data_IF_510569375878
#
_entry.id   IF_510569375878
#
_cell.length_a   1.000
_cell.length_b   1.000
_cell.length_c   1.000
_cell.angle_alpha   90.00
_cell.angle_beta   90.00
_cell.angle_gamma   90.00
#
_symmetry.space_group_name_H-M   'P 1'
#
loop_
_entity.id
_entity.type
_entity.pdbx_description
1 polymer ?
#
# COMPACT_ATOMS: atom_id res chain seq x y z
N UNK A 1 -4.08 3.54 -8.89
CA UNK A 1 -2.95 2.35 -9.59
C UNK A 1 -1.61 2.32 -9.43
N UNK A 2 -0.53 2.98 -9.42
CA UNK A 2 1.45 3.21 -9.10
C UNK A 2 1.12 2.66 -7.42
N UNK A 3 0.07 3.18 -6.48
CA UNK A 3 0.56 2.76 -5.01
C UNK A 3 -0.34 1.03 -4.61
N UNK A 4 -1.01 0.76 -5.60
CA UNK A 4 -1.17 -0.64 -5.51
C UNK A 4 -0.03 -1.69 -6.28
N UNK A 5 0.63 -1.44 -7.02
CA UNK A 5 1.35 -2.22 -7.79
C UNK A 5 2.77 -2.39 -6.81
N UNK A 6 3.27 -1.10 -6.24
CA UNK A 6 4.14 -0.88 -5.47
C UNK A 6 3.98 -1.64 -4.21
N UNK A 7 2.79 -1.57 -3.62
CA UNK A 7 2.38 -2.41 -2.63
C UNK A 7 2.42 -4.07 -3.13
N UNK A 8 2.24 -4.63 -3.83
CA UNK A 8 2.32 -5.73 -4.64
C UNK A 8 3.81 -6.40 -4.90
N UNK A 9 4.96 -5.35 -5.39
CA UNK A 9 6.23 -5.31 -6.20
C UNK A 9 6.94 -5.46 -4.71
N UNK A 10 6.57 -4.36 -3.53
CA UNK A 10 7.12 -4.29 -2.55
C UNK A 10 7.14 -5.78 -1.31
N UNK A 11 5.65 -6.22 -1.85
CA UNK A 11 5.55 -7.50 -0.90
C UNK A 11 6.72 -8.33 -1.22
N UNK A 12 6.35 -8.71 -2.96
CA UNK A 12 6.99 -9.65 -3.10
C UNK A 12 8.57 -9.86 -3.39
N UNK A 13 9.10 -8.53 -3.09
CA UNK A 13 10.37 -8.02 -2.58
C UNK A 13 10.69 -8.46 -1.42
N UNK A 14 10.16 -8.23 -0.29
CA UNK A 14 10.29 -8.70 1.18
C UNK A 14 9.98 -10.15 1.47
N UNK A 15 9.06 -10.64 0.75
CA UNK A 15 8.68 -12.11 0.17
C UNK A 15 10.50 -12.85 -0.24
N UNK A 16 10.69 -12.51 -1.13
CA UNK A 16 12.31 -13.00 -1.43
C UNK A 16 13.17 -12.54 -0.42
N UNK A 17 13.67 -11.20 -0.15
CA UNK A 17 14.51 -11.20 0.74
C UNK A 17 14.82 -12.06 1.81
N UNK A 18 13.39 -12.42 2.93
CA UNK A 18 13.56 -12.99 4.10
C UNK A 18 12.45 -14.13 4.08
N UNK A 19 13.02 -15.34 2.67
CA UNK A 19 12.29 -16.19 2.22
C UNK A 19 13.21 -17.40 2.89
N UNK A 20 14.23 -17.03 4.01
CA UNK A 20 14.69 -18.48 5.08
C UNK A 20 14.21 -18.29 6.06
N UNK A 21 13.71 -16.67 6.39
CA UNK A 21 13.36 -16.28 8.02
C UNK A 21 11.97 -17.01 7.99
N UNK A 22 10.93 -16.89 6.64
CA UNK A 22 9.75 -16.86 6.53
C UNK A 22 9.74 -18.51 6.68
N UNK A 23 10.80 -19.24 6.04
CA UNK A 23 10.98 -20.69 6.15
C UNK A 23 11.04 -21.52 7.54
N UNK A 24 11.61 -20.55 8.36
CA UNK A 24 12.67 -21.25 9.63
C UNK A 24 11.08 -21.12 10.18
N UNK A 25 10.28 -20.08 10.41
CA UNK A 25 9.41 -19.59 10.94
C UNK A 25 7.90 -20.81 10.72
N UNK A 26 7.64 -21.07 9.56
CA UNK A 26 7.14 -22.09 9.18
C UNK A 26 7.44 -23.23 9.80
N UNK A 27 8.71 -24.27 9.74
CA UNK A 27 8.81 -25.22 9.82
C UNK A 27 8.93 -25.02 11.59
N UNK A 28 8.83 -24.28 12.10
CA UNK A 28 9.17 -23.87 13.79
C UNK A 28 7.54 -23.97 14.16
N UNK A 29 6.27 -24.09 13.41
CA UNK A 29 4.79 -24.28 13.43
C UNK A 29 4.69 -22.87 13.25
N UNK A 30 4.80 -21.46 13.21
CA UNK A 30 3.88 -20.57 12.66
C UNK A 30 3.25 -20.56 11.59
N UNK A 31 1.70 -20.17 11.98
CA UNK A 31 1.03 -19.68 10.95
C UNK A 31 1.16 -19.07 9.70
N UNK A 32 1.09 -19.42 8.38
CA UNK A 32 1.58 -18.45 7.27
C UNK A 32 1.36 -16.74 7.29
N UNK A 33 0.20 -16.88 7.97
CA UNK A 33 -0.32 -14.58 8.47
C UNK A 33 1.08 -14.49 9.33
N UNK A 34 1.92 -15.13 10.30
CA UNK A 34 2.56 -15.03 11.28
C UNK A 34 4.09 -14.55 11.06
N UNK A 35 4.02 -15.38 10.28
CA UNK A 35 5.48 -15.45 9.27
C UNK A 35 5.41 -14.46 8.17
N UNK A 36 4.58 -13.84 7.72
CA UNK A 36 4.85 -12.60 6.99
C UNK A 36 4.65 -11.48 7.16
N UNK A 37 3.82 -11.26 8.45
CA UNK A 37 3.41 -9.87 9.23
C UNK A 37 4.25 -8.93 8.90
N UNK A 38 4.95 -9.39 9.13
CA UNK A 38 6.44 -8.03 9.16
C UNK A 38 6.57 -7.58 7.80
N UNK A 39 6.56 -8.64 6.90
CA UNK A 39 6.51 -8.35 5.19
C UNK A 39 5.48 -7.54 4.85
N UNK A 40 4.38 -7.73 5.39
CA UNK A 40 2.74 -7.09 5.02
C UNK A 40 2.75 -5.60 5.63
N UNK A 41 3.63 -5.32 6.69
CA UNK A 41 3.77 -4.11 7.23
C UNK A 41 4.57 -3.20 6.69
N UNK A 42 5.64 -3.84 6.08
CA UNK A 42 6.71 -3.57 5.78
C UNK A 42 6.41 -2.44 4.19
N UNK A 43 5.83 -3.60 3.72
CA UNK A 43 5.14 -2.95 2.18
C UNK A 43 3.73 -1.75 2.13
N UNK A 44 3.08 -2.24 3.18
CA UNK A 44 2.15 -1.65 3.39
C UNK A 44 2.78 0.41 3.69
N UNK A 45 3.51 0.43 4.78
CA UNK A 45 4.00 1.54 4.93
C UNK A 45 4.39 1.72 3.81
N UNK A 46 5.45 1.22 3.43
CA UNK A 46 6.65 2.02 2.45
C UNK A 46 5.64 2.39 0.82
N UNK A 47 4.22 1.57 0.30
CA UNK A 47 3.23 2.49 -0.42
C UNK A 47 2.74 3.34 0.10
N UNK A 48 1.95 3.69 1.60
CA UNK A 48 1.95 4.81 1.62
C UNK A 48 2.50 5.93 2.27
N UNK A 49 4.15 5.40 1.89
CA UNK A 49 4.77 7.02 2.23
C UNK A 49 4.86 8.13 1.23
N UNK A 50 4.67 7.90 -0.23
CA UNK A 50 4.40 8.89 -1.13
C UNK A 50 2.80 9.45 -0.95
N UNK A 51 1.73 8.59 -0.93
CA UNK A 51 0.93 9.60 0.15
C UNK A 51 0.70 10.52 1.14
N UNK A 52 1.28 9.99 1.95
CA UNK A 52 1.70 11.13 3.32
C UNK A 52 2.29 12.19 2.67
N UNK A 53 3.50 11.89 2.04
CA UNK A 53 4.04 13.19 2.23
C UNK A 53 3.23 14.10 0.69
N UNK A 54 2.87 13.65 -0.25
CA UNK A 54 1.84 14.91 -0.99
C UNK A 54 0.72 15.14 -0.27
N UNK A 55 0.23 15.01 0.72
CA UNK A 55 -0.53 15.27 1.65
C UNK A 55 0.11 16.39 2.53
N UNK A 56 1.28 16.51 2.54
CA UNK A 56 2.04 17.15 3.60
C UNK A 56 2.80 18.06 2.64
N UNK A 57 2.84 18.04 1.28
CA UNK A 57 3.01 19.23 0.60
C UNK A 57 1.95 20.20 0.27
N UNK A 58 0.74 19.51 0.60
CA UNK A 58 -0.77 20.55 -0.32
C UNK A 58 -0.79 21.04 0.73
N UNK A 59 -1.11 22.67 0.25
CA UNK A 59 -1.33 23.69 0.88
C UNK A 59 0.16 24.80 0.96
N UNK A 60 1.23 23.70 1.51
CA UNK A 60 2.59 24.46 1.09
C UNK A 60 3.23 25.02 -0.11
N UNK A 61 2.99 24.26 -0.99
CA UNK A 61 3.75 24.09 -2.44
C UNK A 61 3.07 23.75 -3.68
N UNK A 62 1.76 23.00 -3.15
CA UNK A 62 0.66 22.68 -4.36
C UNK A 62 -0.62 23.59 -3.68
N UNK A 63 -1.17 24.25 -4.82
CA UNK A 63 -2.80 24.30 -4.45
C UNK A 63 -3.06 23.47 -5.37
N UNK A 64 -4.29 22.83 -4.40
CA UNK A 64 -5.07 21.44 -4.94
C UNK A 64 -6.21 22.52 -6.34
N UNK A 65 -6.13 21.46 -7.20
CA UNK A 65 -7.15 22.19 -8.85
C UNK A 65 -8.54 22.21 -8.02
N UNK A 66 -9.13 21.26 -7.44
CA UNK A 66 -10.23 21.41 -6.43
C UNK A 66 -10.74 22.46 -5.92
N UNK A 67 -9.67 22.97 -5.12
CA UNK A 67 -10.03 24.38 -4.10
C UNK A 67 -9.74 25.53 -4.64
N UNK A 68 -8.34 25.25 -5.68
CA UNK A 68 -8.53 26.41 -6.88
C UNK A 68 -9.41 26.73 -7.95
N UNK A 69 -9.98 25.74 -8.31
CA UNK A 69 -11.15 25.91 -8.87
C UNK A 69 -12.45 26.60 -8.67
N UNK A 70 -12.97 26.07 -6.83
CA UNK A 70 -13.69 26.36 -6.57
C UNK A 70 -13.79 27.85 -5.72
N UNK A 71 -12.33 28.64 -5.60
CA UNK A 71 -12.25 30.27 -5.26
C UNK A 71 -12.45 31.03 -6.69
N UNK A 72 -11.92 30.20 -8.10
CA UNK A 72 -12.58 31.05 -9.04
C UNK A 72 -13.43 30.73 -9.53
N UNK A 73 -14.64 29.97 -9.34
CA UNK A 73 -15.89 29.85 -9.35
C UNK A 73 -16.73 30.96 -8.29
N UNK A 74 -15.80 31.99 -7.39
CA UNK A 74 -16.55 32.53 -6.61
C UNK A 74 -16.86 31.74 -5.23
N UNK A 75 -16.57 30.41 -4.87
CA UNK A 75 -16.76 29.83 -3.31
C UNK A 75 -15.97 31.13 -2.32
N UNK A 76 -16.86 30.66 -1.14
CA UNK A 76 -16.03 31.07 0.08
C UNK A 76 -14.26 29.92 0.18
N UNK A 77 -13.18 31.12 0.06
CA UNK A 77 -12.31 30.00 0.10
C UNK A 77 -12.20 29.27 1.43
N UNK A 78 -13.08 29.59 2.81
CA UNK A 78 -12.82 28.72 3.86
C UNK A 78 -13.67 27.39 3.42
N UNK A 79 -14.90 27.31 2.64
CA UNK A 79 -15.60 26.36 2.05
C UNK A 79 -14.93 25.45 1.28
N UNK A 80 -13.97 26.00 0.15
CA UNK A 80 -13.28 25.28 -0.18
C UNK A 80 -12.18 24.44 0.50
N UNK A 81 -11.41 25.24 1.36
CA UNK A 81 -10.83 24.44 1.84
C UNK A 81 -11.16 23.31 2.88
N UNK A 82 -12.68 23.46 3.14
CA UNK A 82 -13.58 22.34 3.44
C UNK A 82 -13.53 20.92 3.11
N UNK A 83 -13.77 21.36 1.64
CA UNK A 83 -14.50 20.65 0.60
C UNK A 83 -13.00 19.90 0.09
N UNK A 84 -11.45 20.60 0.03
CA UNK A 84 -10.92 19.60 -0.24
C UNK A 84 -10.36 18.98 0.94
N UNK A 85 -10.09 18.96 1.86
CA UNK A 85 -9.77 18.27 3.26
C UNK A 85 -10.40 17.26 3.16
N UNK A 86 -11.94 17.05 2.61
CA UNK A 86 -12.81 15.82 2.88
C UNK A 86 -12.09 15.11 1.06
N UNK A 87 -12.07 15.51 0.59
CA UNK A 87 -11.60 14.68 -1.03
C UNK A 87 -10.23 13.90 -0.56
N UNK A 88 -9.56 14.41 -0.05
CA UNK A 88 -8.24 14.07 0.47
C UNK A 88 -8.27 13.17 1.75
N UNK A 89 -9.35 13.07 2.55
CA UNK A 89 -9.31 11.81 3.36
C UNK A 89 -9.86 10.80 2.84
N UNK A 90 -10.58 11.20 1.71
CA UNK A 90 -11.27 10.43 1.11
C UNK A 90 -10.34 9.34 -0.41
N UNK A 91 -9.30 10.57 -0.61
CA UNK A 91 -8.77 9.47 -1.70
C UNK A 91 -7.89 8.41 -0.68
N UNK A 92 -6.66 9.21 0.11
CA UNK A 92 -6.26 8.44 1.40
C UNK A 92 -7.26 6.78 1.67
N UNK A 93 -8.36 7.03 2.60
CA UNK A 93 -8.91 5.90 2.62
C UNK A 93 -9.07 5.28 1.68
N UNK A 94 -9.35 5.51 0.52
CA UNK A 94 -9.43 4.76 -1.01
C UNK A 94 -8.30 4.09 -1.11
N UNK A 95 -6.95 4.78 -1.37
CA UNK A 95 -6.09 4.10 -1.62
C UNK A 95 -5.29 2.99 -0.43
N UNK A 96 -5.84 3.14 0.90
CA UNK A 96 -5.48 2.06 2.10
C UNK A 96 -5.90 1.08 1.78
N UNK A 97 -7.37 1.11 1.60
CA UNK A 97 -7.96 0.40 1.49
C UNK A 97 -7.93 -0.60 -0.35
N UNK A 98 -7.77 -0.12 -0.72
CA UNK A 98 -6.99 -0.62 -2.18
C UNK A 98 -5.72 -1.50 -2.15
N UNK A 99 -4.86 -0.85 -1.06
CA UNK A 99 -3.17 -1.90 -1.26
C UNK A 99 -3.87 -2.87 -0.02
N UNK A 100 -4.65 -3.06 0.79
CA UNK A 100 -4.67 -3.22 1.83
C UNK A 100 -5.64 -5.17 1.27
N UNK A 101 -6.74 -4.63 -0.01
CA UNK A 101 -7.39 -5.49 -0.62
C UNK A 101 -6.32 -6.36 -1.40
N UNK A 102 -5.36 -5.64 -2.52
CA UNK A 102 -4.29 -6.46 -2.83
C UNK A 102 -3.36 -7.07 -2.35
N UNK A 103 -2.66 -6.40 -0.95
CA UNK A 103 -1.84 -7.27 -0.32
C UNK A 103 -2.51 -8.57 -0.02
N UNK A 104 -3.76 -9.04 0.32
CA UNK A 104 -4.59 -9.90 0.69
C UNK A 104 -4.69 -10.99 -0.47
N UNK A 105 -5.20 -10.15 -1.61
CA UNK A 105 -4.95 -11.22 -2.65
C UNK A 105 -3.71 -11.70 -2.96
N UNK A 106 -2.32 -11.15 -3.34
CA UNK A 106 -1.28 -11.54 -3.14
C UNK A 106 -0.75 -12.70 -2.43
N UNK A 107 -1.06 -12.35 -1.12
CA UNK A 107 -0.91 -13.32 0.12
C UNK A 107 -1.65 -14.60 -0.80
N UNK A 108 -2.71 -14.55 -0.61
CA UNK A 108 -3.50 -15.99 -1.19
C UNK A 108 -2.70 -16.67 -2.40
N UNK A 109 -1.86 -15.75 -3.39
CA UNK A 109 -1.07 -16.26 -4.19
C UNK A 109 -0.17 -16.99 -3.78
N UNK A 110 0.49 -16.34 -3.00
CA UNK A 110 2.17 -17.31 -2.66
C UNK A 110 1.74 -18.25 -1.99
N UNK A 111 1.17 -18.33 -0.89
CA UNK A 111 0.61 -19.66 0.03
C UNK A 111 -0.45 -20.82 -0.72
N UNK A 112 0.02 -21.84 -0.17
CA UNK A 112 -0.84 -22.67 -0.62
C UNK A 112 -1.53 -23.23 0.50
N UNK A 113 -2.87 -23.84 0.17
CA UNK A 113 -3.14 -24.47 0.94
C UNK A 113 -2.75 -25.49 1.94
N UNK A 114 -2.01 -25.66 2.07
CA UNK A 114 -0.65 -26.91 2.67
C UNK A 114 0.18 -25.97 3.42
N UNK A 115 -0.18 -24.24 3.58
CA UNK A 115 0.87 -23.70 4.28
C UNK A 115 2.75 -23.60 3.93
N UNK A 116 2.67 -23.92 2.62
CA UNK A 116 4.25 -23.53 1.87
C UNK A 116 3.94 -22.18 0.97
N UNK A 117 5.33 -21.92 1.23
CA UNK A 117 5.54 -20.39 0.01
C UNK A 117 5.92 -21.37 -1.04
N UNK A 118 5.32 -20.87 -2.88
CA UNK A 118 5.25 -20.90 -3.90
C UNK A 118 6.70 -20.23 -4.32
N UNK A 119 7.88 -21.51 -4.34
CA UNK A 119 8.92 -20.77 -4.07
C UNK A 119 9.30 -20.38 -5.99
N UNK A 120 8.07 -21.34 -6.44
CA UNK A 120 8.80 -20.92 -8.09
C UNK A 120 8.08 -19.92 -8.75
N UNK A 121 7.00 -19.37 -7.90
CA UNK A 121 6.87 -17.58 -8.75
C UNK A 121 7.62 -16.54 -8.27
N UNK A 122 7.88 -17.08 -6.82
CA UNK A 122 9.31 -16.15 -6.56
C UNK A 122 10.34 -16.28 -7.74
N UNK A 123 10.89 -17.11 -8.49
CA UNK A 123 11.80 -17.37 -9.29
C UNK A 123 11.59 -17.44 -10.43
N UNK A 124 10.20 -17.47 -11.20
CA UNK A 124 9.74 -16.56 -12.71
C UNK A 124 9.87 -15.27 -12.69
N UNK A 125 9.75 -14.55 -11.91
CA UNK A 125 9.74 -13.24 -12.00
C UNK A 125 11.31 -12.77 -12.18
N UNK A 126 12.17 -13.54 -12.62
CA UNK A 126 13.64 -12.81 -12.52
C UNK A 126 13.89 -12.88 -14.45
N UNK A 127 13.08 -13.19 -14.71
CA UNK A 127 13.11 -12.76 -16.74
C UNK A 127 12.88 -11.69 -17.07
#
# INVERSE_FOLDING_TARGET
LNSTALTANRFVGELKHREKEIETLLALGATPKLAVYDSMKASIHAALIPNINAMMTVGLVQLPGVMTGQILAGIDPIIAVRYQIMIMYMWFTTATLANMIMLAIVYRQYFTSKLQLRRELLREKKA
#
